data_IF_932537318007
#
_entry.id   IF_932537318007
#
_cell.length_a   1.000
_cell.length_b   1.000
_cell.length_c   1.000
_cell.angle_alpha   90.00
_cell.angle_beta   90.00
_cell.angle_gamma   90.00
#
_symmetry.space_group_name_H-M   'P 1'
#
loop_
_entity.id
_entity.type
_entity.pdbx_description
1 polymer ?
#
# COMPACT_ATOMS: atom_id res chain seq x y z
N UNK A 1 -18.70 11.88 -20.50
CA UNK A 1 -19.28 10.65 -20.13
C UNK A 1 -20.82 10.20 -20.53
N UNK A 2 -20.21 8.95 -21.64
CA UNK A 2 -21.26 8.28 -22.08
C UNK A 2 -22.22 8.00 -21.14
N UNK A 3 -23.45 7.82 -21.32
CA UNK A 3 -24.47 6.40 -20.12
C UNK A 3 -25.01 5.57 -20.93
N UNK A 4 -24.75 4.86 -20.33
CA UNK A 4 -25.06 3.24 -20.47
C UNK A 4 -26.51 2.83 -20.03
N UNK A 5 -27.60 2.29 -20.30
CA UNK A 5 -28.39 1.33 -20.12
C UNK A 5 -27.56 0.18 -19.70
N UNK A 6 -27.91 -1.12 -18.66
CA UNK A 6 -27.70 -2.44 -18.23
C UNK A 6 -27.36 -3.06 -19.50
N UNK A 7 -28.00 -3.02 -20.68
CA UNK A 7 -27.82 -3.48 -22.21
C UNK A 7 -26.73 -3.29 -22.66
N UNK A 8 -26.82 -2.52 -23.11
CA UNK A 8 -25.41 -1.47 -23.60
C UNK A 8 -24.07 -1.35 -22.55
N UNK A 9 -24.28 -1.37 -21.58
CA UNK A 9 -23.21 -1.59 -20.98
C UNK A 9 -22.49 -3.04 -20.90
N UNK A 10 -23.49 -4.07 -20.76
CA UNK A 10 -23.52 -5.58 -21.00
C UNK A 10 -22.72 -5.60 -22.64
N UNK A 11 -23.18 -5.17 -23.63
CA UNK A 11 -22.55 -5.24 -25.01
C UNK A 11 -21.05 -5.16 -24.73
N UNK A 12 -21.19 -4.06 -24.11
CA UNK A 12 -19.34 -2.87 -24.44
C UNK A 12 -18.56 -3.77 -23.48
N UNK A 13 -19.02 -3.99 -22.18
CA UNK A 13 -18.31 -4.58 -21.73
C UNK A 13 -17.85 -5.95 -21.34
N UNK A 14 -18.65 -6.85 -22.88
CA UNK A 14 -19.07 -8.35 -22.76
C UNK A 14 -19.42 -9.12 -21.73
N UNK A 15 -19.44 -8.80 -20.67
CA UNK A 15 -20.37 -9.00 -19.37
C UNK A 15 -21.58 -9.50 -19.69
N UNK A 16 -22.39 -10.69 -19.65
CA UNK A 16 -23.63 -10.44 -19.44
C UNK A 16 -24.51 -9.95 -18.17
N UNK A 17 -25.22 -9.56 -18.49
CA UNK A 17 -26.50 -8.16 -17.56
C UNK A 17 -26.78 -8.87 -16.60
N UNK A 18 -26.99 -10.60 -16.40
CA UNK A 18 -27.24 -11.21 -15.29
C UNK A 18 -25.67 -10.85 -14.52
N UNK A 19 -24.80 -11.20 -15.17
CA UNK A 19 -23.09 -11.01 -13.97
C UNK A 19 -23.24 -9.46 -13.57
N UNK A 20 -23.58 -8.74 -14.48
CA UNK A 20 -23.57 -7.40 -13.55
C UNK A 20 -24.28 -6.78 -12.34
N UNK A 21 -25.81 -7.70 -12.90
CA UNK A 21 -26.18 -7.09 -11.60
C UNK A 21 -25.38 -8.28 -10.14
N UNK A 22 -25.17 -9.50 -10.73
CA UNK A 22 -24.51 -10.41 -9.55
C UNK A 22 -23.31 -9.34 -8.97
N UNK A 23 -22.59 -8.75 -9.73
CA UNK A 23 -21.54 -7.98 -9.26
C UNK A 23 -21.82 -6.62 -8.57
N UNK A 24 -22.92 -5.98 -8.83
CA UNK A 24 -23.67 -5.32 -8.34
C UNK A 24 -23.81 -5.74 -6.72
N UNK A 25 -24.95 -7.15 -6.70
CA UNK A 25 -25.29 -7.51 -4.97
C UNK A 25 -23.93 -7.88 -4.64
N UNK A 26 -23.51 -8.35 -4.82
CA UNK A 26 -21.91 -8.32 -4.12
C UNK A 26 -20.76 -7.29 -3.92
N UNK A 27 -21.02 -6.41 -4.00
CA UNK A 27 -20.41 -4.98 -4.77
C UNK A 27 -18.76 -5.18 -5.41
N UNK A 28 -18.94 -5.54 -6.48
CA UNK A 28 -17.92 -5.67 -6.84
C UNK A 28 -18.17 -4.33 -8.37
N UNK A 29 -19.28 -3.91 -8.07
CA UNK A 29 -19.67 -3.11 -9.11
C UNK A 29 -20.13 -1.73 -8.55
N UNK A 30 -20.10 -0.51 -8.91
CA UNK A 30 -20.48 0.62 -7.79
C UNK A 30 -22.05 0.48 -8.22
N UNK A 31 -23.02 1.63 -7.08
CA UNK A 31 -24.34 1.40 -7.69
C UNK A 31 -24.53 2.21 -8.59
N UNK A 32 -24.77 2.07 -9.89
CA UNK A 32 -25.83 3.11 -10.67
C UNK A 32 -26.46 4.07 -10.16
N UNK A 33 -26.46 5.22 -11.51
CA UNK A 33 -27.38 6.23 -10.63
C UNK A 33 -28.75 6.36 -11.20
N UNK A 34 -29.89 6.43 -10.66
CA UNK A 34 -31.39 6.39 -10.33
C UNK A 34 -32.01 7.30 -11.22
N UNK A 35 -32.16 7.61 -12.58
CA UNK A 35 -33.31 8.29 -12.91
C UNK A 35 -34.25 8.10 -12.94
N UNK A 36 -35.26 8.03 -12.52
CA UNK A 36 -36.50 7.90 -12.47
C UNK A 36 -36.87 5.81 -12.31
N UNK A 37 -37.14 5.40 -13.02
CA UNK A 37 -37.29 3.91 -12.97
C UNK A 37 -36.18 3.86 -13.71
N UNK A 38 -34.93 4.18 -14.01
CA UNK A 38 -34.25 3.79 -15.10
C UNK A 38 -32.31 3.90 -13.94
N UNK A 39 -31.98 2.63 -14.31
CA UNK A 39 -30.52 2.72 -13.83
C UNK A 39 -29.52 3.23 -14.88
N UNK A 40 -28.78 4.15 -14.92
CA UNK A 40 -28.03 4.50 -15.66
C UNK A 40 -26.28 4.24 -14.96
N UNK A 41 -25.58 3.90 -15.86
CA UNK A 41 -24.01 3.50 -15.76
C UNK A 41 -23.06 4.37 -16.96
N UNK A 42 -21.93 4.76 -16.43
CA UNK A 42 -20.90 5.79 -17.01
C UNK A 42 -19.68 4.88 -17.41
N UNK A 43 -19.29 5.76 -18.13
CA UNK A 43 -17.64 4.50 -18.73
C UNK A 43 -16.77 4.74 -17.04
N UNK A 44 -16.91 4.85 -16.01
CA UNK A 44 -16.60 3.94 -14.80
C UNK A 44 -16.28 3.37 -14.78
N UNK A 45 -18.10 2.75 -14.57
CA UNK A 45 -18.60 1.29 -14.61
C UNK A 45 -18.40 0.31 -15.70
N UNK A 46 -18.15 1.11 -17.21
CA UNK A 46 -17.46 -0.04 -17.63
C UNK A 46 -15.74 -0.31 -17.63
N UNK A 47 -15.16 0.80 -16.52
CA UNK A 47 -13.51 0.73 -16.54
C UNK A 47 -13.72 -0.56 -15.38
N UNK A 48 -14.26 -0.29 -14.39
CA UNK A 48 -15.11 -1.48 -13.56
C UNK A 48 -15.01 -2.67 -13.82
N UNK A 49 -15.86 -3.40 -14.61
CA UNK A 49 -15.99 -4.49 -15.00
C UNK A 49 -14.82 -4.87 -15.93
N UNK A 50 -14.27 -4.02 -17.45
CA UNK A 50 -13.22 -4.56 -17.90
C UNK A 50 -12.25 -4.96 -16.61
N UNK A 51 -12.01 -4.35 -15.60
CA UNK A 51 -10.92 -4.89 -14.84
C UNK A 51 -11.88 -6.09 -13.74
N UNK A 52 -12.60 -5.87 -13.53
CA UNK A 52 -12.85 -7.42 -12.88
C UNK A 52 -12.90 -8.54 -13.60
N UNK A 53 -13.53 -8.44 -14.70
CA UNK A 53 -12.81 -9.47 -15.73
C UNK A 53 -11.52 -9.80 -16.15
N UNK A 54 -10.13 -9.11 -15.79
CA UNK A 54 -9.25 -9.36 -16.19
C UNK A 54 -8.76 -9.73 -14.89
N UNK A 55 -9.16 -9.68 -13.29
CA UNK A 55 -8.72 -10.17 -12.44
C UNK A 55 -9.07 -11.63 -12.29
N UNK A 56 -10.58 -11.79 -12.60
CA UNK A 56 -11.33 -13.42 -12.70
C UNK A 56 -10.20 -14.09 -13.74
N UNK A 57 -9.88 -13.56 -15.00
CA UNK A 57 -8.81 -14.23 -15.80
C UNK A 57 -7.99 -14.94 -15.36
N UNK A 58 -7.32 -13.98 -13.75
CA UNK A 58 -5.98 -14.47 -13.42
C UNK A 58 -5.72 -15.60 -12.62
N UNK A 59 -7.15 -15.64 -12.23
CA UNK A 59 -7.71 -16.58 -11.19
C UNK A 59 -7.96 -15.67 -10.11
N UNK A 60 -8.02 -14.54 -9.53
CA UNK A 60 -8.82 -13.81 -8.25
C UNK A 60 -10.42 -13.91 -8.34
N UNK A 61 -10.36 -14.71 -6.63
CA UNK A 61 -11.95 -14.68 -6.30
C UNK A 61 -12.95 -13.72 -6.75
N UNK A 62 -13.81 -13.62 -6.31
CA UNK A 62 -15.11 -12.74 -6.58
C UNK A 62 -14.93 -11.78 -5.53
N UNK A 63 -15.00 -12.31 -4.06
CA UNK A 63 -15.23 -11.94 -2.90
C UNK A 63 -13.66 -10.99 -2.62
N UNK A 64 -12.39 -11.08 -2.97
CA UNK A 64 -11.35 -10.54 -2.82
C UNK A 64 -11.17 -9.10 -4.13
N UNK A 65 -12.05 -9.24 -4.45
CA UNK A 65 -12.05 -8.25 -5.87
C UNK A 65 -13.08 -7.38 -5.30
N UNK A 66 -14.25 -7.78 -4.54
CA UNK A 66 -15.04 -6.82 -3.68
C UNK A 66 -14.69 -6.13 -3.13
N UNK A 67 -13.86 -6.83 -2.10
CA UNK A 67 -13.02 -5.90 -1.35
C UNK A 67 -12.32 -5.13 -1.11
N UNK A 68 -11.78 -5.07 -2.69
CA UNK A 68 -10.15 -4.40 -3.56
C UNK A 68 -11.17 -3.21 -3.77
N UNK A 69 -12.64 -2.88 -4.33
CA UNK A 69 -12.84 -2.23 -4.79
C UNK A 69 -13.80 -1.51 -3.50
N UNK A 70 -14.23 -2.19 -2.55
CA UNK A 70 -14.69 -1.43 -1.03
C UNK A 70 -14.29 -0.44 -0.37
N UNK A 71 -13.22 -1.29 -0.46
CA UNK A 71 -11.61 -0.08 0.03
C UNK A 71 -10.83 0.82 -0.70
N UNK A 72 -11.28 0.91 -2.48
CA UNK A 72 -11.21 1.79 -3.21
C UNK A 72 -12.28 3.27 -2.97
N UNK A 73 -13.46 2.56 -2.53
CA UNK A 73 -14.25 3.56 -2.90
C UNK A 73 -14.40 4.60 -1.28
N UNK A 74 -13.54 3.77 0.09
CA UNK A 74 -13.09 4.68 1.20
C UNK A 74 -11.85 5.13 1.09
N UNK A 75 -11.04 5.34 0.05
CA UNK A 75 -9.75 6.18 -0.37
C UNK A 75 -8.72 5.26 0.63
N UNK A 76 -9.02 4.07 0.57
CA UNK A 76 -7.44 3.49 0.66
C UNK A 76 -6.63 2.62 -0.24
N UNK A 77 -5.36 3.47 -0.09
CA UNK A 77 -4.46 3.23 -0.46
C UNK A 77 -4.39 1.47 -0.86
N UNK A 78 -3.98 1.18 -2.53
CA UNK A 78 -3.49 -0.02 -2.98
C UNK A 78 -2.73 -0.61 -2.25
N UNK A 79 -2.10 -0.36 -1.49
CA UNK A 79 -1.31 -1.22 -0.36
C UNK A 79 -1.70 -1.30 0.84
N UNK A 80 -2.68 -0.25 1.33
CA UNK A 80 -3.62 -0.57 2.48
C UNK A 80 -4.33 -2.07 2.20
N UNK A 81 -4.85 -2.25 1.04
CA UNK A 81 -6.12 -3.39 0.52
C UNK A 81 -4.90 -4.35 0.59
N UNK A 82 -4.11 -4.92 -0.13
CA UNK A 82 -2.56 -5.81 -0.18
C UNK A 82 -2.23 -6.33 1.17
N UNK A 83 -2.47 -5.54 2.17
CA UNK A 83 -2.23 -5.58 3.27
C UNK A 83 -3.38 -5.96 4.17
N UNK A 84 -4.31 -5.97 3.92
CA UNK A 84 -5.65 -6.05 5.00
C UNK A 84 -5.56 -7.13 4.45
N UNK A 85 -5.72 -7.74 2.88
CA UNK A 85 -5.50 -9.50 2.93
C UNK A 85 -5.12 -9.92 2.97
N UNK A 86 -3.50 -9.85 3.27
CA UNK A 86 -2.78 -10.53 4.46
C UNK A 86 -3.01 -10.81 5.95
N UNK A 87 -3.50 -9.90 6.64
CA UNK A 87 -4.03 -9.86 7.94
C UNK A 87 -5.66 -10.44 8.21
N UNK A 88 -6.19 -10.65 7.66
CA UNK A 88 -7.55 -11.04 7.26
C UNK A 88 -7.99 -12.38 6.84
N UNK A 89 -7.16 -12.94 5.80
CA UNK A 89 -7.36 -14.32 5.08
C UNK A 89 -6.44 -15.06 5.47
N UNK A 90 -4.94 -14.23 6.14
CA UNK A 90 -3.33 -14.95 6.29
C UNK A 90 -3.30 -15.24 5.16
N UNK A 91 -1.96 -15.36 4.52
CA UNK A 91 -1.44 -15.77 3.34
C UNK A 91 -2.26 -16.84 2.94
N UNK A 92 -2.41 -16.09 1.57
CA UNK A 92 -3.45 -17.25 0.86
C UNK A 92 -2.86 -18.37 0.47
N UNK A 93 -3.60 -19.29 1.10
CA UNK A 93 -3.55 -21.10 0.55
C UNK A 93 -2.94 -21.33 -0.43
N UNK A 94 -3.17 -20.82 -1.74
CA UNK A 94 -2.40 -20.72 -2.94
C UNK A 94 -1.47 -20.47 -3.48
N UNK A 95 -0.53 -19.57 -2.64
CA UNK A 95 0.55 -19.15 -3.17
C UNK A 95 1.40 -19.91 -1.90
N UNK A 96 2.40 -20.56 -2.86
CA UNK A 96 3.37 -21.13 -2.27
C UNK A 96 4.38 -20.38 -0.90
N UNK A 97 4.07 -20.98 0.10
CA UNK A 97 4.60 -20.40 1.33
C UNK A 97 6.25 -19.83 1.60
N UNK A 98 6.88 -19.49 0.27
CA UNK A 98 8.05 -19.12 0.22
C UNK A 98 7.69 -18.01 -0.14
N UNK A 99 7.94 -17.18 1.16
CA UNK A 99 8.71 -16.09 1.09
C UNK A 99 9.76 -15.82 0.28
N UNK A 100 9.54 -14.85 -0.91
CA UNK A 100 10.73 -14.88 -1.66
C UNK A 100 12.12 -14.35 -1.11
N UNK A 101 12.90 -15.08 -1.17
CA UNK A 101 14.16 -15.56 -0.45
C UNK A 101 15.04 -14.85 -1.71
N UNK A 102 15.87 -13.91 -0.58
CA UNK A 102 16.68 -12.78 -0.92
C UNK A 102 18.09 -13.12 -0.76
N UNK A 103 18.97 -13.41 -1.91
CA UNK A 103 20.35 -13.56 -2.07
C UNK A 103 20.98 -12.88 -0.99
N UNK A 104 20.82 -12.68 0.32
CA UNK A 104 21.50 -12.32 1.03
C UNK A 104 22.01 -13.76 2.09
N UNK A 105 23.09 -13.47 2.50
CA UNK A 105 23.29 -14.21 3.74
C UNK A 105 22.97 -14.02 5.18
N UNK A 106 22.95 -15.19 5.58
CA UNK A 106 21.98 -14.37 7.09
C UNK A 106 23.04 -14.37 7.90
N UNK A 107 24.13 -14.73 8.36
CA UNK A 107 25.47 -14.53 8.82
C UNK A 107 26.04 -12.79 8.53
N UNK A 108 25.93 -12.25 7.07
CA UNK A 108 26.20 -10.97 7.15
C UNK A 108 25.74 -10.19 7.82
N UNK A 109 26.36 -8.88 7.74
CA UNK A 109 25.95 -7.32 8.65
C UNK A 109 24.57 -7.19 8.07
N UNK A 110 24.13 -7.14 6.63
CA UNK A 110 22.92 -6.99 6.02
C UNK A 110 21.96 -8.02 6.21
N UNK A 111 21.93 -9.03 6.71
CA UNK A 111 21.27 -10.50 6.64
C UNK A 111 20.59 -10.02 8.02
N UNK A 112 21.69 -9.69 9.08
CA UNK A 112 21.20 -9.88 10.36
C UNK A 112 20.57 -8.16 10.80
N UNK A 113 21.42 -7.37 10.50
CA UNK A 113 20.02 -5.95 10.18
C UNK A 113 18.67 -6.16 9.95
N UNK A 114 18.75 -7.08 8.73
CA UNK A 114 17.03 -6.62 7.76
C UNK A 114 16.50 -7.49 9.41
N UNK A 115 16.97 -8.27 9.75
CA UNK A 115 16.33 -9.15 11.08
C UNK A 115 15.87 -8.24 12.16
N UNK A 116 17.18 -7.78 12.75
CA UNK A 116 16.43 -6.55 13.87
C UNK A 116 16.01 -5.82 13.29
N UNK A 117 15.61 -4.98 12.57
CA UNK A 117 14.64 -4.09 11.93
C UNK A 117 13.35 -4.56 11.17
N UNK A 118 12.95 -6.08 11.36
CA UNK A 118 11.76 -6.57 11.17
C UNK A 118 11.56 -6.45 9.51
N UNK A 119 12.19 -6.40 9.16
CA UNK A 119 11.94 -6.39 7.73
C UNK A 119 12.29 -7.82 6.64
N UNK A 120 13.16 -8.52 7.30
CA UNK A 120 13.03 -10.25 6.90
C UNK A 120 13.21 -11.01 8.14
N UNK A 121 13.15 -12.74 7.57
CA UNK A 121 13.34 -13.31 8.88
C UNK A 121 14.34 -14.47 7.64
N UNK A 122 14.70 -15.30 8.86
CA UNK A 122 15.96 -16.26 8.81
C UNK A 122 14.82 -17.43 8.45
N UNK A 123 14.40 -18.39 7.54
CA UNK A 123 13.29 -19.61 7.24
C UNK A 123 14.64 -20.54 6.47
N UNK A 124 14.79 -21.67 6.77
CA UNK A 124 15.77 -22.55 6.07
C UNK A 124 16.97 -21.97 6.18
N UNK A 125 17.71 -21.24 6.51
CA UNK A 125 18.99 -21.02 6.20
C UNK A 125 19.02 -19.94 5.18
N UNK A 126 17.84 -19.21 4.86
CA UNK A 126 17.73 -18.20 4.05
C UNK A 126 16.91 -16.89 5.17
N UNK A 127 17.84 -15.71 3.98
CA UNK A 127 17.01 -14.32 4.40
C UNK A 127 15.84 -14.51 3.46
N UNK A 128 14.96 -13.85 3.90
CA UNK A 128 13.11 -14.04 3.60
C UNK A 128 12.43 -13.00 3.82
N UNK A 129 12.16 -11.90 3.16
CA UNK A 129 11.79 -10.21 3.63
C UNK A 129 10.13 -10.86 3.67
N UNK A 130 9.42 -10.27 4.82
CA UNK A 130 8.09 -9.80 5.34
C UNK A 130 7.53 -8.78 4.55
N UNK A 131 7.92 -8.08 3.71
CA UNK A 131 7.65 -7.65 2.87
C UNK A 131 7.38 -8.11 1.16
N UNK A 132 6.58 -8.62 0.78
CA UNK A 132 6.47 -8.77 -0.78
C UNK A 132 6.68 -8.25 -2.01
N UNK A 133 6.59 -7.10 -1.10
CA UNK A 133 7.52 -5.68 -3.11
C UNK A 133 8.43 -5.62 -3.14
N UNK A 134 8.81 -5.27 -1.23
CA UNK A 134 10.57 -5.19 -1.16
C UNK A 134 11.19 -5.95 -1.50
N UNK A 135 10.85 -7.41 -1.87
CA UNK A 135 11.33 -8.84 -2.04
C UNK A 135 11.58 -8.84 -3.26
N UNK A 136 10.40 -8.50 -4.20
CA UNK A 136 10.19 -8.33 -5.76
C UNK A 136 10.97 -7.48 -6.22
N UNK A 137 11.06 -6.05 -5.65
CA UNK A 137 12.14 -5.03 -6.01
C UNK A 137 13.94 -5.70 -5.74
N UNK A 138 14.04 -6.19 -4.53
CA UNK A 138 15.71 -6.95 -4.72
C UNK A 138 15.96 -8.27 -5.44
N UNK A 139 14.90 -8.75 -5.65
CA UNK A 139 14.84 -9.94 -6.63
C UNK A 139 15.18 -9.67 -8.65
N UNK A 140 14.71 -8.72 -8.88
CA UNK A 140 15.20 -7.71 -10.26
C UNK A 140 15.98 -6.73 -9.85
N UNK A 141 16.81 -6.47 -8.79
CA UNK A 141 18.12 -5.23 -8.45
C UNK A 141 19.10 -6.56 -8.73
N UNK A 142 19.88 -6.13 -10.16
CA UNK A 142 21.35 -6.93 -10.21
C UNK A 142 22.26 -6.23 -9.05
N UNK A 143 22.07 -5.72 -8.51
CA UNK A 143 23.19 -5.52 -6.99
C UNK A 143 22.04 -5.34 -5.59
N UNK A 144 21.92 -6.55 -5.00
CA UNK A 144 20.94 -6.83 -3.99
C UNK A 144 21.34 -6.04 -2.87
N UNK A 145 22.73 -6.29 -2.50
CA UNK A 145 23.93 -5.64 -1.27
C UNK A 145 23.72 -4.59 -1.02
N UNK A 146 23.74 -3.87 -2.50
CA UNK A 146 23.52 -2.42 -2.70
C UNK A 146 22.62 -1.95 -2.21
N UNK A 147 21.34 -2.36 -2.77
CA UNK A 147 19.98 -1.72 -2.54
C UNK A 147 19.71 -1.81 -0.82
N UNK A 148 19.97 -2.94 -0.32
CA UNK A 148 19.73 -3.42 1.36
C UNK A 148 20.82 -2.59 2.27
N UNK A 149 21.70 -2.12 1.46
CA UNK A 149 22.95 -0.92 2.20
C UNK A 149 22.54 0.14 2.16
N UNK A 150 21.81 0.33 1.01
CA UNK A 150 21.49 1.87 0.82
C UNK A 150 19.79 1.91 2.20
N UNK A 151 19.08 1.03 2.17
CA UNK A 151 18.14 1.07 2.52
C UNK A 151 17.88 1.24 4.14
N UNK A 152 19.22 0.05 4.86
CA UNK A 152 19.48 0.20 5.98
C UNK A 152 20.21 1.27 6.66
N UNK A 153 21.16 2.12 5.87
CA UNK A 153 21.64 3.48 6.11
C UNK A 153 20.15 4.57 6.31
N UNK A 154 19.25 4.93 5.52
CA UNK A 154 17.86 5.51 5.26
C UNK A 154 17.39 4.60 6.84
N UNK A 155 17.47 3.72 6.83
CA UNK A 155 16.67 3.20 8.33
C UNK A 155 17.29 3.94 9.46
N UNK A 156 18.66 3.48 9.33
CA UNK A 156 19.64 3.90 10.64
C UNK A 156 19.49 5.51 10.61
N UNK A 157 19.52 6.47 10.11
CA UNK A 157 19.27 7.99 9.65
C UNK A 157 17.69 8.21 10.17
N UNK A 158 16.89 7.59 9.39
CA UNK A 158 15.37 8.22 10.13
C UNK A 158 14.70 7.33 11.28
N UNK A 159 15.86 6.86 12.42
CA UNK A 159 15.35 5.67 13.55
C UNK A 159 15.09 7.42 14.30
N UNK A 160 15.90 7.98 14.74
CA UNK A 160 14.93 9.27 15.60
C UNK A 160 13.66 10.25 15.55
N UNK A 161 14.54 10.37 14.06
CA UNK A 161 12.90 11.30 13.44
C UNK A 161 11.64 10.45 13.16
N UNK A 162 11.78 9.24 13.37
CA UNK A 162 10.17 8.54 12.81
C UNK A 162 10.19 7.90 14.29
N UNK A 163 10.68 8.48 15.39
CA UNK A 163 10.80 8.18 17.15
C UNK A 163 10.10 9.48 17.29
N UNK A 164 10.39 10.51 17.09
CA UNK A 164 9.54 11.97 17.20
C UNK A 164 8.63 12.49 16.58
N UNK A 165 8.31 11.43 15.34
CA UNK A 165 7.09 11.79 14.51
C UNK A 165 6.11 10.75 15.40
N UNK A 166 6.28 9.44 15.91
CA UNK A 166 5.54 9.10 16.32
C UNK A 166 4.85 9.71 18.24
N UNK A 167 6.04 9.90 18.36
CA UNK A 167 5.56 10.84 19.59
C UNK A 167 5.30 11.96 19.91
N UNK A 168 5.45 12.79 18.65
CA UNK A 168 4.21 13.65 18.46
C UNK A 168 2.96 13.80 18.03
N UNK A 169 2.97 12.50 17.18
CA UNK A 169 1.70 11.93 16.95
C UNK A 169 0.88 11.25 18.08
N UNK A 170 1.55 10.37 19.22
CA UNK A 170 1.05 10.28 20.51
C UNK A 170 0.56 11.08 21.03
N UNK A 171 1.28 12.10 21.05
CA UNK A 171 1.06 13.52 21.70
C UNK A 171 -0.11 14.53 21.49
N UNK A 172 -0.19 14.25 20.56
CA UNK A 172 -1.42 14.80 19.94
C UNK A 172 -2.83 14.37 19.98
N UNK A 173 -2.66 13.05 20.28
CA UNK A 173 -3.93 11.75 20.01
C UNK A 173 -4.49 12.47 21.91
N UNK A 174 -3.32 12.22 23.01
CA UNK A 174 -3.88 12.22 24.29
C UNK A 174 -4.67 13.73 24.48
N UNK A 175 -3.94 14.83 24.01
CA UNK A 175 -4.44 16.58 23.73
C UNK A 175 -5.89 16.30 23.52
N UNK A 176 -6.13 15.59 22.30
CA UNK A 176 -7.37 15.55 21.55
C UNK A 176 -8.40 15.32 22.77
N UNK A 177 -8.00 13.80 23.01
CA UNK A 177 -8.69 13.07 23.74
C UNK A 177 -8.84 13.81 25.10
N UNK A 178 -8.03 13.94 26.16
CA UNK A 178 -7.87 15.03 27.23
C UNK A 178 -8.98 16.44 27.19
N UNK A 179 -9.05 17.03 26.20
CA UNK A 179 -9.87 17.77 25.63
C UNK A 179 -11.43 17.87 25.93
N UNK A 180 -11.30 16.53 25.31
CA UNK A 180 -12.58 15.83 25.26
C UNK A 180 -13.35 15.51 26.22
N UNK A 181 -12.38 15.05 27.32
CA UNK A 181 -13.16 14.24 28.81
C UNK A 181 -12.78 14.65 29.92
N UNK A 182 -11.51 15.73 29.76
CA UNK A 182 -11.38 16.60 30.95
C UNK A 182 -9.52 15.69 30.94
N UNK A 183 -9.03 16.55 31.96
CA UNK A 183 -7.43 16.32 32.38
C UNK A 183 -7.24 14.70 33.49
N UNK A 184 -8.67 14.85 34.48
CA UNK A 184 -8.84 14.06 35.24
C UNK A 184 -9.96 12.49 35.26
N UNK A 185 -10.34 12.32 33.59
CA UNK A 185 -10.97 11.64 33.43
C UNK A 185 -10.38 10.25 33.54
N UNK A 186 -10.86 9.59 34.48
CA UNK A 186 -10.90 8.24 34.77
C UNK A 186 -11.87 7.24 33.75
N UNK A 187 -11.34 6.28 32.40
CA UNK A 187 -12.21 5.74 31.94
C UNK A 187 -12.73 4.57 32.91
N UNK A 188 -14.33 4.62 32.30
CA UNK A 188 -14.77 3.22 32.45
C UNK A 188 -14.45 1.89 31.78
N UNK A 189 -15.04 1.09 32.77
CA UNK A 189 -15.03 -0.55 32.35
C UNK A 189 -15.30 -0.91 30.86
N UNK A 190 -16.46 -0.53 30.46
CA UNK A 190 -17.47 -0.36 29.27
C UNK A 190 -17.17 0.84 28.32
N UNK A 191 -15.56 1.69 28.18
CA UNK A 191 -15.43 2.58 27.69
C UNK A 191 -14.28 1.96 27.29
N UNK A 192 -13.42 1.10 27.68
CA UNK A 192 -12.33 0.70 27.17
C UNK A 192 -12.14 0.27 25.39
N UNK A 193 -13.00 -0.17 25.50
CA UNK A 193 -13.67 -0.81 24.14
C UNK A 193 -13.15 0.28 22.77
N UNK A 194 -14.38 0.88 23.40
CA UNK A 194 -14.37 2.45 22.54
C UNK A 194 -12.91 3.02 22.31
N UNK A 195 -12.46 3.36 23.67
CA UNK A 195 -11.22 4.21 23.41
C UNK A 195 -9.97 3.69 22.39
N UNK A 196 -10.28 1.87 22.92
CA UNK A 196 -9.55 1.28 21.78
C UNK A 196 -9.40 1.38 20.51
N UNK A 197 -11.06 1.07 19.67
CA UNK A 197 -11.21 1.29 18.83
C UNK A 197 -10.90 3.06 18.25
N UNK A 198 -11.04 3.56 18.62
CA UNK A 198 -10.28 5.18 18.33
C UNK A 198 -9.39 5.23 18.38
N UNK A 199 -8.39 4.63 19.18
CA UNK A 199 -6.92 4.77 19.10
C UNK A 199 -6.15 4.01 17.81
N UNK A 200 -7.08 2.49 17.65
CA UNK A 200 -6.47 2.17 16.11
C UNK A 200 -7.07 2.88 14.89
N UNK A 201 -8.37 3.48 15.34
CA UNK A 201 -8.89 4.51 14.05
C UNK A 201 -7.89 5.31 13.33
N UNK A 202 -7.10 5.99 14.50
CA UNK A 202 -6.36 7.26 14.43
C UNK A 202 -5.08 6.65 14.13
N UNK A 203 -4.58 5.51 14.59
CA UNK A 203 -2.90 4.88 14.36
C UNK A 203 -3.26 4.93 12.90
N UNK A 204 -4.05 3.81 12.08
CA UNK A 204 -4.26 3.71 10.94
C UNK A 204 -3.83 4.81 9.78
N UNK A 205 -5.12 5.79 10.89
CA UNK A 205 -5.18 6.98 9.79
C UNK A 205 -3.75 7.79 9.46
N UNK A 206 -2.87 7.73 10.74
CA UNK A 206 -2.01 8.81 11.12
C UNK A 206 -0.53 7.96 10.09
N UNK A 207 -0.70 6.08 9.96
CA UNK A 207 0.26 5.89 9.30
C UNK A 207 0.04 6.38 7.75
N UNK A 208 -1.68 6.17 7.29
CA UNK A 208 -1.59 6.61 5.62
C UNK A 208 -1.23 7.99 5.77
N UNK A 209 -1.45 8.76 6.40
CA UNK A 209 -1.13 10.79 6.18
C UNK A 209 0.31 10.44 6.23
N UNK A 210 1.10 9.97 7.05
CA UNK A 210 2.61 9.93 7.45
C UNK A 210 3.21 9.26 5.82
N UNK A 211 2.29 8.16 5.68
CA UNK A 211 2.74 7.43 4.00
C UNK A 211 2.92 8.29 2.83
N UNK A 212 1.84 9.38 2.48
CA UNK A 212 1.58 10.07 1.45
C UNK A 212 2.55 11.86 2.07
N UNK A 213 3.16 11.95 3.58
CA UNK A 213 3.66 13.03 3.28
C UNK A 213 5.22 12.57 3.00
N UNK A 214 5.47 11.52 3.56
CA UNK A 214 7.07 10.75 3.10
C UNK A 214 7.12 11.02 1.71
N UNK A 215 6.11 10.43 0.48
CA UNK A 215 6.00 9.71 -0.47
C UNK A 215 6.17 11.86 -1.56
N UNK A 216 5.59 12.48 -0.71
CA UNK A 216 5.93 13.68 -1.32
C UNK A 216 6.89 14.55 -1.37
N UNK A 217 6.94 14.60 0.02
CA UNK A 217 8.67 14.85 0.41
C UNK A 217 9.72 14.45 -0.35
N UNK A 218 10.18 12.91 -0.55
CA UNK A 218 10.93 12.49 -1.39
C UNK A 218 10.68 12.75 -2.78
N UNK A 219 9.48 12.81 -3.56
CA UNK A 219 9.42 13.31 -4.82
C UNK A 219 9.81 14.87 -4.78
N UNK A 220 9.58 15.51 -3.88
CA UNK A 220 10.30 16.89 -4.15
C UNK A 220 11.69 16.96 -3.73
N UNK A 221 12.20 16.50 -2.95
CA UNK A 221 13.43 16.18 -2.72
C UNK A 221 14.13 15.76 -4.09
N UNK A 222 13.62 14.87 -4.79
CA UNK A 222 14.32 13.96 -5.72
C UNK A 222 14.27 14.90 -7.15
N UNK A 223 13.38 15.60 -7.42
CA UNK A 223 13.01 16.55 -8.56
C UNK A 223 14.52 17.87 -8.04
N UNK A 224 14.54 18.53 -6.57
CA UNK A 224 15.57 19.12 -6.78
C UNK A 224 17.06 18.72 -6.65
N UNK A 225 17.04 17.55 -5.95
CA UNK A 225 18.80 16.52 -6.87
C UNK A 225 18.77 16.37 -8.08
N UNK A 226 17.77 15.67 -8.72
CA UNK A 226 18.07 15.85 -10.61
C UNK A 226 18.19 17.02 -11.15
N UNK A 227 17.56 18.36 -10.53
CA UNK A 227 17.78 19.90 -11.16
C UNK A 227 19.44 19.95 -11.17
N UNK A 228 19.82 19.80 -9.71
CA UNK A 228 21.08 20.37 -9.28
C UNK A 228 22.18 18.96 -10.08
N UNK A 229 22.14 18.01 -9.99
CA UNK A 229 22.94 16.72 -10.57
C UNK A 229 23.01 17.28 -12.03
N UNK A 230 22.16 17.75 -12.83
CA UNK A 230 21.67 17.76 -14.32
C UNK A 230 22.59 18.93 -14.33
N UNK A 231 22.37 20.41 -13.84
CA UNK A 231 22.96 21.42 -13.46
C UNK A 231 24.42 21.38 -13.01
N UNK A 232 24.77 20.24 -12.65
CA UNK A 232 26.18 20.02 -11.66
C UNK A 232 27.63 19.11 -13.22
N UNK A 233 26.27 18.82 -14.13
CA UNK A 233 26.79 18.12 -15.32
C UNK A 233 27.24 19.05 -15.85
N UNK A 234 26.34 20.18 -16.49
CA UNK A 234 26.06 21.05 -17.36
C UNK A 234 26.91 22.26 -17.02
N UNK A 235 26.94 22.46 -15.93
CA UNK A 235 28.17 23.49 -15.37
C UNK A 235 29.89 22.95 -15.49
N UNK A 236 29.90 21.93 -15.01
CA UNK A 236 31.27 20.91 -14.84
C UNK A 236 31.62 20.49 -15.45
N UNK A 237 31.67 20.33 -17.12
CA UNK A 237 32.32 20.29 -18.08
C UNK A 237 32.95 18.29 -18.05
N UNK A 238 32.49 17.81 -17.27
CA UNK A 238 33.28 16.38 -16.92
C UNK A 238 32.19 15.52 -17.67
N UNK A 239 32.46 15.33 -18.64
CA UNK A 239 32.37 14.15 -19.72
C UNK A 239 33.50 13.42 -19.75
N UNK A 240 33.74 11.98 -18.54
CA UNK A 240 34.68 10.92 -18.62
C UNK A 240 34.25 10.22 -19.50
N UNK A 241 34.89 10.14 -21.08
CA UNK A 241 34.65 8.89 -22.06
C UNK A 241 35.80 7.59 -21.58
N UNK A 242 35.04 6.63 -20.65
CA UNK A 242 35.91 5.44 -20.64
C UNK A 242 36.19 4.95 -22.19
N UNK A 243 37.75 4.61 -22.00
CA UNK A 243 37.97 4.09 -23.13
C UNK A 243 38.31 2.74 -22.57
N UNK A 244 38.10 2.02 -23.71
CA UNK A 244 38.58 0.46 -23.89
C UNK A 244 39.82 0.31 -23.10
N UNK A 245 40.52 -0.98 -22.81
CA UNK A 245 41.41 -1.81 -22.89
C UNK A 245 40.70 -3.53 -22.76
#
# INVERSE_FOLDING_TARGET
MAEYRLEDLARESGVSARNIRAYRERGLLDPPRRVGRTALYDDYHLSQLNTISQLLRKGYNSAHIAEFFASMRQGADLADILGLQRAVLGPSEDAPADGTSVAIDPQSIEGRRLVEYGLADVVGGKVVMTDGAAADILARSTDHVLYVRALLRFLEAAEESVDDLAEAFVSSLAELYQARVGADYLPRPDEVDDIRRVVQDYRVLGEKVMAARFEHATRRHMVTSAAGYTAGILLGGEWEPRRGA
#
